data_IF_442881095942
#
_entry.id   IF_442881095942
#
_cell.length_a   1.000
_cell.length_b   1.000
_cell.length_c   1.000
_cell.angle_alpha   90.00
_cell.angle_beta   90.00
_cell.angle_gamma   90.00
#
_symmetry.space_group_name_H-M   'P 1'
#
loop_
_entity.id
_entity.type
_entity.pdbx_description
1 polymer ?
#
# COMPACT_ATOMS: atom_id res chain seq x y z
N UNK A 1 -65.36 -62.37 -12.37
CA UNK A 1 -65.15 -61.75 -13.86
C UNK A 1 -64.54 -60.13 -13.26
N UNK A 2 -63.42 -60.14 -14.51
CA UNK A 2 -62.73 -58.95 -14.81
C UNK A 2 -62.91 -57.65 -14.05
N UNK A 3 -61.64 -56.70 -13.72
CA UNK A 3 -60.40 -56.85 -14.33
C UNK A 3 -59.75 -55.98 -13.33
N UNK A 4 -58.57 -56.09 -12.82
CA UNK A 4 -57.86 -55.08 -11.97
C UNK A 4 -57.08 -54.24 -13.26
N UNK A 5 -56.69 -53.21 -13.57
CA UNK A 5 -55.25 -52.56 -12.37
C UNK A 5 -55.82 -51.32 -11.25
N UNK A 6 -54.65 -51.10 -10.43
CA UNK A 6 -54.40 -49.81 -9.64
C UNK A 6 -53.95 -48.75 -10.75
N UNK A 7 -54.38 -48.00 -10.37
CA UNK A 7 -53.63 -46.63 -10.84
C UNK A 7 -54.16 -45.28 -10.49
N UNK A 8 -53.19 -44.18 -9.19
CA UNK A 8 -53.98 -43.47 -8.89
C UNK A 8 -54.17 -44.12 -7.39
N UNK A 9 -53.65 -44.72 -6.88
CA UNK A 9 -53.33 -44.33 -5.21
C UNK A 9 -52.62 -42.74 -5.10
N UNK A 10 -53.00 -42.43 -4.11
CA UNK A 10 -52.15 -40.84 -3.47
C UNK A 10 -52.73 -39.64 -4.58
N UNK A 11 -53.40 -39.19 -4.93
CA UNK A 11 -53.79 -37.67 -4.10
C UNK A 11 -54.77 -37.82 -3.19
N UNK A 12 -54.29 -36.97 -2.10
CA UNK A 12 -53.45 -36.36 -1.88
C UNK A 12 -54.87 -35.13 -0.96
N UNK A 13 -55.48 -35.76 -0.22
CA UNK A 13 -56.06 -34.62 0.78
C UNK A 13 -55.87 -33.16 0.31
N UNK A 14 -57.23 -32.93 -0.25
CA UNK A 14 -57.57 -31.51 -0.93
C UNK A 14 -57.59 -31.08 0.53
N UNK A 15 -57.35 -30.10 1.34
CA UNK A 15 -58.20 -29.15 2.85
C UNK A 15 -57.19 -29.71 4.16
N UNK A 16 -56.17 -29.28 3.76
CA UNK A 16 -55.93 -28.31 5.59
C UNK A 16 -55.36 -27.16 5.41
N UNK A 17 -56.26 -25.95 5.91
CA UNK A 17 -56.26 -24.34 5.69
C UNK A 17 -54.96 -24.51 6.03
N UNK A 18 -54.13 -23.65 5.09
CA UNK A 18 -52.55 -22.91 5.52
C UNK A 18 -53.30 -21.33 6.46
N UNK A 19 -53.25 -21.22 7.47
CA UNK A 19 -53.46 -20.44 7.78
C UNK A 19 -52.40 -18.64 7.54
N UNK A 20 -53.37 -18.36 6.35
CA UNK A 20 -52.31 -16.82 6.33
C UNK A 20 -51.86 -15.77 7.08
N UNK A 21 -51.29 -16.72 7.87
CA UNK A 21 -50.36 -15.27 9.15
C UNK A 21 -49.04 -15.71 8.98
N UNK A 22 -48.33 -15.09 8.08
CA UNK A 22 -46.92 -15.18 8.48
C UNK A 22 -46.32 -14.49 7.21
N UNK A 23 -47.24 -13.00 7.01
CA UNK A 23 -46.89 -12.33 5.83
C UNK A 23 -45.64 -11.10 6.39
N UNK A 24 -45.56 -10.58 7.08
CA UNK A 24 -44.87 -9.36 8.22
C UNK A 24 -43.12 -9.74 8.15
N UNK A 25 -43.50 -10.31 9.06
CA UNK A 25 -41.92 -11.40 10.03
C UNK A 25 -40.86 -11.70 9.03
N UNK A 26 -41.57 -12.20 7.83
CA UNK A 26 -40.13 -12.78 7.13
C UNK A 26 -39.98 -11.51 5.91
N UNK A 27 -40.88 -10.55 5.81
CA UNK A 27 -40.84 -9.28 4.96
C UNK A 27 -39.69 -8.49 5.42
N UNK A 28 -39.91 -8.53 7.04
CA UNK A 28 -38.98 -7.77 7.53
C UNK A 28 -37.88 -8.39 8.12
N UNK A 29 -37.70 -9.57 7.84
CA UNK A 29 -36.31 -10.38 7.73
C UNK A 29 -35.32 -10.43 6.36
N UNK A 30 -36.29 -10.34 5.26
CA UNK A 30 -35.95 -10.45 3.96
C UNK A 30 -34.91 -9.17 4.09
N UNK A 31 -35.93 -7.95 4.45
CA UNK A 31 -35.65 -6.29 4.36
C UNK A 31 -34.42 -5.95 4.98
N UNK A 32 -34.03 -6.83 6.36
CA UNK A 32 -32.54 -6.89 6.99
C UNK A 32 -31.94 -7.37 6.26
N UNK A 33 -32.05 -8.49 5.49
CA UNK A 33 -30.81 -9.13 5.17
C UNK A 33 -30.76 -8.49 3.85
N UNK A 34 -31.84 -7.70 3.41
CA UNK A 34 -31.17 -7.11 2.34
C UNK A 34 -30.51 -6.25 2.11
N UNK A 35 -30.71 -4.95 3.92
CA UNK A 35 -29.76 -3.98 3.69
C UNK A 35 -28.42 -4.61 4.93
N UNK A 36 -28.04 -5.98 4.93
CA UNK A 36 -27.17 -6.18 5.42
C UNK A 36 -26.10 -6.67 4.05
N UNK A 37 -26.48 -6.33 2.93
CA UNK A 37 -26.13 -7.31 1.72
C UNK A 37 -25.53 -5.85 1.11
N UNK A 38 -26.77 -4.85 1.48
CA UNK A 38 -26.75 -3.26 0.43
C UNK A 38 -25.14 -2.90 1.25
N UNK A 39 -25.13 -2.89 2.38
CA UNK A 39 -23.97 -2.47 3.19
C UNK A 39 -22.83 -2.92 3.18
N UNK A 40 -22.21 -4.63 2.37
CA UNK A 40 -21.09 -4.87 1.72
C UNK A 40 -19.84 -4.57 0.90
N UNK A 41 -20.52 -3.76 0.01
CA UNK A 41 -19.63 -3.06 -1.18
C UNK A 41 -18.47 -2.14 -0.37
N UNK A 42 -17.98 -2.52 0.81
CA UNK A 42 -17.22 -0.92 1.53
C UNK A 42 -16.46 -1.46 1.81
N UNK A 43 -15.38 -2.78 1.28
CA UNK A 43 -14.64 -3.50 0.75
C UNK A 43 -14.02 -2.21 -0.06
N UNK A 44 -13.20 -0.47 0.58
CA UNK A 44 -12.78 -0.21 -0.08
C UNK A 44 -11.81 -0.04 -0.71
N UNK A 45 -11.68 -0.28 -2.19
CA UNK A 45 -10.75 -0.64 -2.88
C UNK A 45 -9.51 0.36 -2.63
N UNK A 46 -8.98 0.07 -1.82
CA UNK A 46 -7.56 1.33 -1.71
C UNK A 46 -6.42 0.65 -2.51
N UNK A 47 -6.60 1.70 -3.54
CA UNK A 47 -5.33 1.31 -4.31
C UNK A 47 -4.34 0.84 -3.53
N UNK A 48 -3.27 0.28 -3.97
CA UNK A 48 -2.27 0.14 -2.82
C UNK A 48 -0.87 1.39 -3.41
N UNK A 49 -0.70 1.53 -2.33
CA UNK A 49 -0.09 3.02 -2.45
C UNK A 49 1.14 2.64 -3.23
N UNK A 50 1.19 3.61 -4.41
CA UNK A 50 2.81 3.72 -5.10
C UNK A 50 4.02 3.82 -4.29
N UNK A 51 4.28 2.38 -4.28
CA UNK A 51 6.09 2.06 -3.23
C UNK A 51 7.38 1.95 -4.53
N UNK A 52 8.50 2.82 -4.01
CA UNK A 52 9.62 2.07 -4.62
C UNK A 52 10.19 1.13 -3.78
N UNK A 53 10.12 -0.16 -4.56
CA UNK A 53 11.23 -1.21 -3.69
C UNK A 53 12.38 -0.84 -3.19
N UNK A 54 12.92 -1.25 -2.21
CA UNK A 54 14.37 -1.03 -2.02
C UNK A 54 15.02 -2.77 -1.67
N UNK A 55 16.34 -2.52 -1.51
CA UNK A 55 16.97 -3.95 -1.17
C UNK A 55 16.48 -4.41 0.29
N UNK A 56 16.80 -5.88 0.17
CA UNK A 56 15.93 -6.93 1.71
C UNK A 56 14.70 -5.97 2.26
N UNK A 57 13.72 -5.85 1.83
CA UNK A 57 12.36 -5.94 2.12
C UNK A 57 11.83 -4.19 2.79
N UNK A 58 12.76 -3.27 2.19
CA UNK A 58 12.62 -2.11 2.56
C UNK A 58 11.74 -0.95 1.22
N UNK A 59 10.91 -0.21 1.86
CA UNK A 59 10.39 0.57 0.54
C UNK A 59 10.89 2.24 1.13
N UNK A 60 10.48 2.92 -0.26
CA UNK A 60 9.93 4.40 -0.13
C UNK A 60 8.91 4.27 -0.77
N UNK A 61 7.98 5.16 -0.01
CA UNK A 61 6.25 5.12 -0.23
C UNK A 61 6.10 6.57 0.55
N UNK A 62 4.95 7.43 -0.22
CA UNK A 62 4.21 8.24 0.96
C UNK A 62 3.62 8.32 2.28
N UNK A 63 4.13 8.73 2.98
CA UNK A 63 3.80 9.01 4.06
C UNK A 63 2.48 9.64 3.81
N UNK A 64 1.87 9.81 5.55
CA UNK A 64 0.16 10.63 6.03
C UNK A 64 0.12 11.83 5.36
N UNK A 65 1.50 12.76 4.96
CA UNK A 65 1.42 14.04 5.02
C UNK A 65 2.00 13.96 3.40
N UNK A 66 2.28 13.30 2.62
CA UNK A 66 2.49 12.84 1.23
C UNK A 66 3.58 12.91 0.63
N UNK A 67 3.99 12.60 1.63
CA UNK A 67 5.83 13.13 1.39
C UNK A 67 6.40 11.96 1.58
N UNK A 68 7.46 11.73 0.34
CA UNK A 68 8.56 10.59 0.76
C UNK A 68 8.98 9.95 1.59
N UNK A 69 8.96 8.53 2.45
CA UNK A 69 9.56 8.31 3.83
C UNK A 69 10.05 6.95 3.23
N UNK A 70 11.12 6.96 3.93
CA UNK A 70 11.51 5.13 4.18
C UNK A 70 10.87 4.02 4.97
N UNK A 71 10.39 2.81 5.12
CA UNK A 71 9.62 2.32 5.45
C UNK A 71 10.26 1.07 5.41
N UNK A 72 10.08 -0.25 6.63
CA UNK A 72 10.03 -1.61 6.40
C UNK A 72 9.00 -1.83 5.84
N UNK A 73 8.96 -3.32 5.22
CA UNK A 73 8.02 -4.27 4.81
C UNK A 73 6.95 -4.44 6.31
N UNK A 74 5.72 -4.35 6.67
CA UNK A 74 5.17 -4.14 7.97
C UNK A 74 4.79 -2.99 8.32
N UNK A 75 5.35 -1.80 7.61
CA UNK A 75 4.72 -0.37 7.63
C UNK A 75 5.76 0.80 8.53
N UNK A 76 6.72 -0.19 9.39
CA UNK A 76 7.29 0.59 10.33
C UNK A 76 8.37 1.59 9.41
N UNK A 77 8.28 2.92 10.08
CA UNK A 77 8.89 3.68 9.38
C UNK A 77 10.39 4.20 9.97
N UNK A 78 11.32 3.62 8.95
CA UNK A 78 13.23 4.39 9.11
C UNK A 78 13.00 5.09 9.37
N UNK A 79 13.03 6.25 8.06
CA UNK A 79 13.36 7.52 8.31
C UNK A 79 11.91 8.30 7.60
N UNK A 80 12.05 9.42 8.46
CA UNK A 80 10.96 10.48 7.80
C UNK A 80 11.49 11.15 6.86
N UNK A 81 10.28 11.22 5.85
CA UNK A 81 10.46 12.58 4.53
C UNK A 81 10.79 13.95 5.37
N UNK A 82 10.54 15.34 4.64
CA UNK A 82 11.07 14.84 3.01
C UNK A 82 11.86 14.39 2.33
N UNK A 83 11.79 13.02 1.76
CA UNK A 83 13.41 12.34 1.34
C UNK A 83 13.36 13.08 -0.26
N UNK A 84 13.99 14.31 -0.56
CA UNK A 84 14.12 14.83 -1.73
C UNK A 84 14.97 13.94 -2.82
N UNK A 85 15.93 13.63 -2.18
CA UNK A 85 16.67 12.24 -3.40
C UNK A 85 17.48 11.41 -2.64
N UNK A 86 17.37 10.02 -3.77
CA UNK A 86 18.36 8.81 -2.89
C UNK A 86 19.11 8.00 -4.02
N UNK A 87 19.72 7.18 -4.09
CA UNK A 87 20.31 6.70 -4.70
C UNK A 87 20.69 5.08 -3.95
N UNK A 88 20.37 3.97 -5.12
CA UNK A 88 21.08 2.25 -4.20
C UNK A 88 22.39 1.88 -4.76
N UNK A 89 22.96 1.78 -3.72
CA UNK A 89 24.27 1.03 -4.57
C UNK A 89 24.38 -0.24 -3.32
N UNK A 90 24.17 -1.53 -4.17
CA UNK A 90 24.42 -3.07 -3.37
C UNK A 90 23.12 -3.14 -2.30
N UNK A 91 23.01 -3.35 -1.01
CA UNK A 91 22.56 -3.30 0.22
C UNK A 91 22.36 -1.61 1.16
N UNK A 92 23.46 -0.66 0.25
CA UNK A 92 23.12 0.63 0.52
C UNK A 92 22.23 1.47 -0.54
N UNK A 93 21.24 2.16 0.46
CA UNK A 93 20.44 3.36 0.54
C UNK A 93 21.18 4.99 0.76
N UNK A 94 21.26 5.35 0.05
CA UNK A 94 22.20 6.83 -0.25
C UNK A 94 20.93 8.45 -0.21
N UNK A 95 21.03 8.68 0.48
CA UNK A 95 20.34 9.94 -0.29
C UNK A 95 20.20 11.35 0.67
N UNK A 96 19.38 12.38 0.60
CA UNK A 96 18.66 13.35 1.53
C UNK A 96 17.39 13.53 1.74
N UNK A 97 17.18 14.20 2.61
CA UNK A 97 16.07 15.09 3.31
C UNK A 97 16.28 16.57 2.84
N UNK A 98 15.62 17.09 2.28
CA UNK A 98 15.29 18.28 2.01
C UNK A 98 13.83 18.59 1.87
N UNK A 99 13.75 19.77 1.56
CA UNK A 99 12.35 20.57 0.99
C UNK A 99 12.45 20.80 -0.30
N UNK A 100 13.30 20.61 -0.98
CA UNK A 100 13.75 20.98 -2.69
C UNK A 100 12.54 19.51 -3.51
N UNK A 101 11.95 20.06 -4.45
CA UNK A 101 11.08 18.84 -5.02
C UNK A 101 11.45 19.51 -6.50
N UNK A 102 11.16 18.72 -7.33
CA UNK A 102 11.39 18.72 -8.84
C UNK A 102 10.02 19.45 -9.19
N UNK A 103 10.29 20.68 -9.64
CA UNK A 103 9.26 21.16 -10.52
C UNK A 103 8.60 20.67 -11.58
N UNK A 104 7.30 20.62 -12.33
CA UNK A 104 6.81 20.12 -13.63
C UNK A 104 7.55 18.80 -13.96
N UNK A 105 8.05 18.41 -13.32
CA UNK A 105 9.13 17.07 -13.90
C UNK A 105 7.51 15.71 -14.03
N UNK A 106 8.02 15.15 -15.43
CA UNK A 106 6.77 13.80 -15.15
C UNK A 106 7.65 12.87 -15.04
N UNK A 107 8.64 12.49 -14.88
CA UNK A 107 9.94 12.00 -14.73
C UNK A 107 11.09 12.32 -13.41
N UNK A 108 10.64 12.37 -12.23
CA UNK A 108 11.50 12.67 -11.19
C UNK A 108 12.78 12.57 -11.04
N UNK A 109 12.59 11.15 -11.15
CA UNK A 109 13.75 10.13 -11.07
C UNK A 109 14.86 10.36 -11.83
N UNK A 110 14.53 11.32 -13.26
CA UNK A 110 15.63 11.85 -13.92
C UNK A 110 16.68 12.96 -13.50
N UNK A 111 15.81 13.30 -12.80
CA UNK A 111 16.43 14.96 -11.89
C UNK A 111 17.07 14.51 -11.13
N UNK A 112 18.47 14.77 -11.34
CA UNK A 112 19.76 15.04 -10.35
C UNK A 112 19.46 16.08 -9.20
N UNK A 113 19.67 15.80 -7.67
CA UNK A 113 19.50 16.59 -6.53
C UNK A 113 20.87 17.68 -6.74
N UNK A 114 20.73 18.58 -6.77
CA UNK A 114 21.64 19.85 -7.28
C UNK A 114 22.07 19.78 -5.84
N UNK A 115 21.67 19.64 -4.82
CA UNK A 115 22.66 19.95 -3.41
C UNK A 115 21.06 21.15 -3.14
N UNK A 116 21.17 21.31 -1.60
CA UNK A 116 20.44 22.21 -0.73
C UNK A 116 21.04 22.81 0.62
N UNK A 117 21.04 23.82 0.97
CA UNK A 117 21.86 24.12 2.47
C UNK A 117 21.13 23.66 3.83
N UNK A 118 20.10 23.20 3.27
CA UNK A 118 19.05 22.35 4.21
C UNK A 118 19.11 21.25 4.49
N UNK A 119 19.84 20.40 3.51
CA UNK A 119 19.97 18.97 2.84
C UNK A 119 21.14 18.19 3.92
N UNK A 120 19.73 17.49 4.45
CA UNK A 120 20.40 16.64 5.55
C UNK A 120 20.57 15.51 4.84
N UNK A 121 21.72 14.52 4.72
CA UNK A 121 21.85 13.37 3.91
C UNK A 121 22.30 11.87 5.28
N UNK A 122 21.79 11.00 4.14
CA UNK A 122 21.28 9.79 5.06
C UNK A 122 22.16 8.78 4.23
N UNK A 123 22.79 7.49 5.12
CA UNK A 123 23.39 6.14 4.44
C UNK A 123 22.86 5.16 5.02
N UNK A 124 21.73 4.94 4.76
CA UNK A 124 21.43 3.43 5.02
C UNK A 124 21.51 1.61 4.33
N UNK A 125 21.83 0.92 5.81
CA UNK A 125 22.42 -0.15 5.12
C UNK A 125 20.90 -0.97 5.37
N UNK A 126 20.60 -1.60 4.14
CA UNK A 126 19.24 -2.26 4.20
C UNK A 126 19.53 -3.90 4.98
N UNK A 127 20.87 -4.74 4.58
CA UNK A 127 20.87 -5.81 5.27
C UNK A 127 20.98 -5.43 6.86
N UNK A 128 21.59 -4.44 7.24
CA UNK A 128 21.75 -4.61 9.09
C UNK A 128 20.94 -3.77 9.48
N UNK A 129 20.04 -2.65 8.71
CA UNK A 129 18.96 -2.00 9.07
C UNK A 129 19.62 -0.53 10.13
N UNK A 130 21.58 -0.93 10.09
CA UNK A 130 21.70 0.56 10.06
C UNK A 130 21.51 1.88 9.84
N UNK A 131 21.28 3.10 10.33
CA UNK A 131 20.95 4.09 9.45
C UNK A 131 21.82 5.47 10.16
N UNK A 132 22.06 5.70 9.34
CA UNK A 132 23.18 7.05 9.78
C UNK A 132 22.51 8.05 8.90
N UNK A 133 22.16 9.42 9.45
CA UNK A 133 21.37 10.53 8.72
C UNK A 133 21.57 11.76 9.56
N UNK A 134 21.16 13.01 9.17
CA UNK A 134 21.43 14.33 9.55
C UNK A 134 22.97 14.47 9.27
N UNK A 135 23.42 13.72 8.47
CA UNK A 135 25.17 14.35 7.95
C UNK A 135 24.96 15.51 7.13
N UNK A 136 25.95 15.93 6.99
CA UNK A 136 26.19 17.24 5.88
C UNK A 136 27.08 16.34 5.08
N UNK A 137 27.12 16.99 3.79
CA UNK A 137 27.42 17.02 2.45
C UNK A 137 29.32 16.66 2.75
N UNK A 138 30.13 16.32 3.61
CA UNK A 138 31.09 16.54 3.64
C UNK A 138 31.22 14.89 4.49
N UNK A 139 30.33 14.71 5.30
CA UNK A 139 30.14 13.63 6.03
C UNK A 139 29.50 12.86 5.71
N UNK A 140 28.92 12.95 4.20
CA UNK A 140 28.52 11.69 3.90
C UNK A 140 29.08 11.36 2.75
N UNK A 141 30.31 12.13 1.95
CA UNK A 141 30.83 11.52 1.30
C UNK A 141 32.03 10.91 1.86
N UNK A 142 32.38 11.27 2.86
CA UNK A 142 33.53 10.46 3.76
C UNK A 142 32.75 9.01 4.19
N UNK A 143 31.86 8.65 4.45
CA UNK A 143 30.63 8.09 4.99
C UNK A 143 30.85 7.03 3.88
N UNK A 144 30.41 7.55 2.51
CA UNK A 144 29.90 6.66 0.90
C UNK A 144 32.48 6.20 0.74
N UNK A 145 32.57 7.19 0.85
CA UNK A 145 34.38 6.63 0.61
C UNK A 145 34.59 5.38 1.52
N UNK A 146 33.94 5.57 2.55
CA UNK A 146 34.23 4.39 3.40
C UNK A 146 33.92 3.05 3.54
N UNK A 147 32.63 3.24 2.70
CA UNK A 147 31.51 2.17 2.08
C UNK A 147 31.60 1.76 0.99
N UNK A 148 33.37 2.18 0.00
CA UNK A 148 33.49 1.85 -1.36
C UNK A 148 31.90 2.70 -2.08
N UNK A 149 31.12 3.33 -2.22
CA UNK A 149 30.33 3.94 -3.16
C UNK A 149 31.05 4.63 -3.85
N UNK A 150 30.94 4.59 -4.96
CA UNK A 150 32.06 5.62 -5.98
C UNK A 150 31.05 6.85 -5.61
N UNK A 151 32.25 7.62 -5.79
CA UNK A 151 32.41 9.50 -5.86
C UNK A 151 31.49 9.76 -6.62
N UNK A 152 31.22 9.81 -7.57
CA UNK A 152 30.23 9.48 -8.77
C UNK A 152 28.74 9.08 -8.59
N UNK A 153 28.28 8.90 -7.55
CA UNK A 153 27.03 8.40 -7.40
C UNK A 153 26.24 9.25 -6.99
N UNK A 154 25.05 9.51 -8.31
CA UNK A 154 24.16 10.56 -8.39
C UNK A 154 22.76 9.91 -7.85
N UNK A 155 22.03 11.06 -6.83
CA UNK A 155 21.15 10.97 -6.30
C UNK A 155 19.73 11.61 -7.03
N UNK A 156 18.88 10.92 -7.11
CA UNK A 156 17.61 11.41 -7.80
C UNK A 156 16.64 12.11 -7.14
N UNK A 157 15.42 12.60 -7.52
CA UNK A 157 13.85 12.94 -6.65
C UNK A 157 13.71 11.62 -6.94
N UNK A 158 12.78 10.56 -5.81
CA UNK A 158 11.75 9.51 -6.29
C UNK A 158 10.90 9.92 -7.33
N UNK A 159 10.01 8.87 -8.09
CA UNK A 159 9.38 8.67 -8.32
C UNK A 159 8.16 8.00 -7.52
N UNK A 160 7.06 8.62 -7.04
CA UNK A 160 5.84 8.54 -6.58
C UNK A 160 4.89 8.94 -6.91
N UNK A 161 4.07 8.11 -8.35
CA UNK A 161 3.37 9.28 -8.43
C UNK A 161 1.72 9.09 -7.86
N UNK A 162 1.09 10.08 -8.28
CA UNK A 162 -0.61 10.02 -7.01
C UNK A 162 -1.10 8.98 -7.28
#
# INVERSE_FOLDING_TARGET
MVRSPAYVASLALARSEFPSRTPLLARWLAFLLLAICVALPACATQRPPTVVALPNGYYLQRDKAKQPALVRRGGSVVLKGPIAAYAVHGDLVVGCVSDWKPEGAAYPSQIAFPGSPDARYFVFETRTGRLEKDLDEAAWKAELKERGVPESIRIVAPFLPD
#
